data_IF_160636534698
#
_entry.id   IF_160636534698
#
_cell.length_a   1.000
_cell.length_b   1.000
_cell.length_c   1.000
_cell.angle_alpha   90.00
_cell.angle_beta   90.00
_cell.angle_gamma   90.00
#
_symmetry.space_group_name_H-M   'P 1'
#
loop_
_entity.id
_entity.type
_entity.pdbx_description
1 polymer ?
#
# COMPACT_ATOMS: atom_id res chain seq x y z
N UNK A 1 26.11 89.21 2.38
CA UNK A 1 26.33 90.15 1.08
C UNK A 1 26.63 89.89 -0.28
N UNK A 2 26.02 90.99 -1.13
CA UNK A 2 25.85 90.47 -2.21
C UNK A 2 26.86 89.77 -3.13
N UNK A 3 28.45 89.65 -2.58
CA UNK A 3 29.25 88.69 -3.15
C UNK A 3 28.66 87.47 -2.62
N UNK A 4 28.27 86.80 -1.47
CA UNK A 4 27.28 85.39 -0.87
C UNK A 4 26.82 85.43 -1.29
N UNK A 5 25.57 86.08 -2.17
CA UNK A 5 24.43 85.32 -3.29
C UNK A 5 25.33 85.13 -4.77
N UNK A 6 26.03 85.99 -5.10
CA UNK A 6 26.83 85.74 -6.30
C UNK A 6 27.68 84.40 -6.57
N UNK A 7 28.09 83.67 -5.51
CA UNK A 7 29.14 82.81 -5.39
C UNK A 7 27.83 81.64 -4.95
N UNK A 8 27.05 81.77 -3.89
CA UNK A 8 25.77 80.90 -4.10
C UNK A 8 24.99 80.44 -5.19
N UNK A 9 24.89 81.29 -6.29
CA UNK A 9 24.12 81.07 -7.52
C UNK A 9 25.18 80.30 -8.42
N UNK A 10 26.58 80.30 -8.29
CA UNK A 10 27.46 79.87 -8.74
C UNK A 10 27.50 79.09 -8.63
N UNK A 11 27.70 78.80 -7.48
CA UNK A 11 27.54 76.83 -6.63
C UNK A 11 26.51 76.32 -6.86
N UNK A 12 25.40 76.91 -6.89
CA UNK A 12 24.03 76.16 -7.42
C UNK A 12 23.76 75.44 -8.86
N UNK A 13 23.87 76.83 -10.01
CA UNK A 13 24.63 76.23 -11.07
C UNK A 13 25.61 75.11 -11.75
N UNK A 14 26.16 75.27 -10.75
CA UNK A 14 27.56 74.45 -11.30
C UNK A 14 27.10 73.25 -10.50
N UNK A 15 25.94 72.83 -9.01
CA UNK A 15 26.21 71.48 -9.09
C UNK A 15 24.80 70.89 -9.67
N UNK A 16 23.83 71.70 -10.18
CA UNK A 16 22.88 71.42 -11.05
C UNK A 16 23.91 70.99 -13.13
N UNK A 17 24.58 71.51 -12.96
CA UNK A 17 25.71 70.98 -14.47
C UNK A 17 26.22 69.96 -13.87
N UNK A 18 26.96 69.32 -12.77
CA UNK A 18 27.38 68.26 -12.30
C UNK A 18 26.14 67.10 -12.12
N UNK A 19 25.33 67.56 -11.57
CA UNK A 19 24.11 66.29 -11.88
C UNK A 19 23.73 65.89 -13.09
N UNK A 20 23.75 66.81 -13.89
CA UNK A 20 23.39 66.53 -15.52
C UNK A 20 23.89 65.72 -15.97
N UNK A 21 25.01 65.99 -15.89
CA UNK A 21 26.30 65.40 -16.55
C UNK A 21 26.61 63.97 -16.03
N UNK A 22 26.36 63.89 -14.87
CA UNK A 22 26.32 62.58 -14.04
C UNK A 22 24.95 61.71 -14.72
N UNK A 23 24.21 62.16 -15.09
CA UNK A 23 23.08 61.83 -15.71
C UNK A 23 23.10 61.12 -16.94
N UNK A 24 23.62 62.06 -17.68
CA UNK A 24 23.85 62.11 -19.13
C UNK A 24 25.04 60.65 -19.12
N UNK A 25 26.25 60.85 -18.64
CA UNK A 25 26.82 59.89 -18.77
C UNK A 25 26.58 58.54 -17.71
N UNK A 26 25.93 58.46 -16.85
CA UNK A 26 24.76 57.01 -16.11
C UNK A 26 24.06 55.95 -17.41
N UNK A 27 23.72 57.39 -17.98
CA UNK A 27 22.54 56.34 -19.32
C UNK A 27 22.86 56.31 -20.24
N UNK A 28 24.24 56.73 -20.79
CA UNK A 28 25.25 56.16 -21.73
C UNK A 28 26.07 54.74 -20.90
N UNK A 29 26.20 54.70 -20.11
CA UNK A 29 27.19 53.45 -19.76
C UNK A 29 25.80 52.47 -19.66
N UNK A 30 24.45 52.73 -19.21
CA UNK A 30 23.67 52.03 -19.20
C UNK A 30 22.93 51.29 -20.94
N UNK A 31 23.16 52.35 -21.72
CA UNK A 31 23.21 52.08 -23.46
C UNK A 31 24.34 50.92 -23.76
N UNK A 32 25.19 51.18 -23.31
CA UNK A 32 26.46 50.24 -23.86
C UNK A 32 26.24 49.26 -23.00
N UNK A 33 26.04 48.86 -21.82
CA UNK A 33 25.31 47.63 -21.00
C UNK A 33 24.04 46.87 -21.80
N UNK A 34 23.06 47.84 -22.02
CA UNK A 34 21.51 47.48 -22.45
C UNK A 34 21.99 46.81 -24.10
N UNK A 35 23.36 47.62 -25.05
CA UNK A 35 23.59 47.03 -26.55
C UNK A 35 24.07 45.72 -26.22
N UNK A 36 24.73 45.10 -24.92
CA UNK A 36 25.28 43.62 -25.03
C UNK A 36 24.61 42.38 -24.03
N UNK A 37 23.05 43.21 -23.76
CA UNK A 37 22.30 42.51 -22.79
C UNK A 37 22.32 40.92 -23.38
N UNK A 38 21.75 40.75 -24.89
CA UNK A 38 22.29 39.33 -25.53
C UNK A 38 23.61 38.36 -24.33
N UNK A 39 24.52 38.39 -24.74
CA UNK A 39 26.19 38.26 -23.92
C UNK A 39 25.76 38.25 -22.86
N UNK A 40 25.43 38.79 -21.79
CA UNK A 40 25.26 39.10 -20.53
C UNK A 40 24.16 38.00 -20.36
N UNK A 41 22.94 37.80 -20.80
CA UNK A 41 22.16 37.12 -20.65
C UNK A 41 22.23 35.78 -21.25
N UNK A 42 23.17 35.27 -22.01
CA UNK A 42 23.77 33.50 -22.67
C UNK A 42 24.67 33.63 -21.30
N UNK A 43 25.80 34.22 -20.73
CA UNK A 43 26.80 34.10 -19.66
C UNK A 43 25.97 33.53 -18.21
N UNK A 44 24.85 34.73 -17.91
CA UNK A 44 23.90 34.20 -16.69
C UNK A 44 23.26 32.86 -17.01
N UNK A 45 22.72 32.68 -18.03
CA UNK A 45 22.12 31.10 -18.18
C UNK A 45 23.35 30.02 -18.39
N UNK A 46 24.75 29.99 -18.81
CA UNK A 46 25.37 29.37 -18.86
C UNK A 46 25.82 29.06 -17.22
N UNK A 47 25.81 30.54 -16.62
CA UNK A 47 26.39 30.26 -15.15
C UNK A 47 25.07 29.44 -14.19
N UNK A 48 23.78 29.60 -14.68
CA UNK A 48 22.41 29.18 -14.24
C UNK A 48 22.84 27.75 -14.40
N UNK A 49 22.93 27.01 -15.62
CA UNK A 49 22.87 25.66 -15.98
C UNK A 49 24.42 24.97 -14.76
N UNK A 50 25.47 25.60 -14.76
CA UNK A 50 26.67 24.93 -14.30
C UNK A 50 25.80 24.76 -12.70
N UNK A 51 25.37 25.78 -11.72
CA UNK A 51 24.93 25.76 -10.76
C UNK A 51 23.91 24.63 -9.84
N UNK A 52 23.23 24.65 -11.16
CA UNK A 52 22.19 23.60 -11.31
C UNK A 52 22.85 22.36 -11.49
N UNK A 53 23.99 22.31 -12.23
CA UNK A 53 24.40 20.87 -12.47
C UNK A 53 25.39 20.32 -11.04
N UNK A 54 26.25 21.71 -10.35
CA UNK A 54 26.84 21.71 -8.98
C UNK A 54 26.42 20.97 -7.75
N UNK A 55 24.65 21.64 -7.90
CA UNK A 55 24.39 21.40 -6.76
C UNK A 55 23.77 20.31 -6.79
N UNK A 56 23.49 19.16 -8.22
CA UNK A 56 22.56 18.24 -8.13
C UNK A 56 24.06 16.82 -7.88
N UNK A 57 24.80 17.49 -7.99
CA UNK A 57 26.03 16.35 -7.93
C UNK A 57 26.70 16.43 -6.61
N UNK A 58 26.50 17.52 -5.92
CA UNK A 58 27.12 17.64 -4.54
C UNK A 58 26.41 17.63 -3.25
N UNK A 59 24.84 17.33 -3.95
CA UNK A 59 23.68 16.46 -3.32
C UNK A 59 23.77 15.05 -3.66
N UNK A 60 24.15 14.15 -4.84
CA UNK A 60 24.44 13.01 -4.74
C UNK A 60 25.76 12.38 -4.41
N UNK A 61 26.99 12.95 -4.30
CA UNK A 61 27.82 13.13 -3.57
C UNK A 61 27.57 12.60 -2.28
N UNK A 62 27.22 14.00 -1.37
CA UNK A 62 27.27 13.90 0.00
C UNK A 62 25.96 12.64 0.50
N UNK A 63 24.87 12.25 -0.01
CA UNK A 63 24.14 11.53 0.09
C UNK A 63 24.28 9.73 -0.30
N UNK A 64 25.44 9.50 -1.39
CA UNK A 64 25.18 8.47 -1.94
C UNK A 64 24.07 8.27 -3.00
N UNK A 65 23.50 9.13 -3.95
CA UNK A 65 22.93 8.89 -4.35
C UNK A 65 23.53 8.03 -5.83
N UNK A 66 22.77 7.61 -6.56
CA UNK A 66 23.12 6.31 -7.10
C UNK A 66 22.78 7.48 -8.97
N UNK A 67 23.79 6.92 -9.98
CA UNK A 67 22.91 7.78 -11.52
C UNK A 67 21.62 6.51 -11.49
N UNK A 68 20.52 6.77 -12.41
CA UNK A 68 19.52 6.08 -12.21
C UNK A 68 19.90 5.47 -14.03
N UNK A 69 19.23 4.60 -14.75
CA UNK A 69 19.27 3.89 -16.03
C UNK A 69 17.89 4.86 -16.44
N UNK A 70 17.89 5.75 -17.35
CA UNK A 70 16.88 6.55 -17.85
C UNK A 70 16.48 6.11 -19.16
N UNK A 71 15.26 5.02 -19.90
CA UNK A 71 15.26 4.48 -20.63
C UNK A 71 13.74 4.84 -21.52
N UNK A 72 13.38 4.53 -22.77
CA UNK A 72 12.12 4.59 -23.34
C UNK A 72 10.99 3.23 -23.02
N UNK A 73 11.56 2.62 -21.96
CA UNK A 73 10.81 1.27 -22.11
C UNK A 73 9.80 1.34 -21.17
N UNK A 74 9.35 0.45 -20.75
CA UNK A 74 8.05 0.20 -19.75
C UNK A 74 8.52 -0.24 -18.57
N UNK A 75 9.43 -0.59 -18.32
CA UNK A 75 10.13 -0.84 -16.86
C UNK A 75 10.57 0.25 -15.58
N UNK A 76 9.80 0.05 -14.40
CA UNK A 76 10.16 0.64 -13.40
C UNK A 76 10.63 0.09 -12.16
N UNK A 77 11.76 -0.16 -12.12
CA UNK A 77 13.06 -0.75 -10.99
C UNK A 77 13.35 -0.09 -10.39
N UNK A 78 13.37 0.47 -8.63
CA UNK A 78 14.01 0.63 -7.76
C UNK A 78 14.50 -0.03 -6.48
N UNK A 79 15.78 -0.49 -6.46
CA UNK A 79 16.24 -1.50 -5.57
C UNK A 79 17.10 -0.31 -4.64
N UNK A 80 16.22 -0.63 -3.27
CA UNK A 80 16.56 -0.17 -1.97
C UNK A 80 16.06 1.69 -1.52
N UNK A 81 15.43 2.01 -3.17
CA UNK A 81 14.94 3.06 -2.88
C UNK A 81 14.77 4.53 -1.42
N UNK A 82 14.99 5.15 -1.47
CA UNK A 82 14.78 5.95 0.16
C UNK A 82 14.26 7.70 -0.13
N UNK A 83 12.62 7.45 0.71
CA UNK A 83 12.49 8.72 0.67
C UNK A 83 13.57 10.07 0.57
N UNK A 84 13.46 11.14 -0.52
CA UNK A 84 14.85 12.00 -0.38
C UNK A 84 14.60 13.45 0.50
N UNK A 85 12.87 13.21 0.59
CA UNK A 85 13.34 14.48 1.91
C UNK A 85 13.06 13.50 3.38
N UNK A 86 13.22 12.39 3.88
CA UNK A 86 13.29 12.26 5.00
C UNK A 86 14.50 11.86 5.19
N UNK A 87 14.74 11.29 4.26
CA UNK A 87 16.57 10.88 4.49
C UNK A 87 17.07 12.32 4.62
N UNK A 88 16.47 13.57 3.84
CA UNK A 88 17.16 15.02 4.33
C UNK A 88 16.98 15.32 5.43
N UNK A 89 16.17 14.66 6.04
CA UNK A 89 15.24 15.70 7.26
C UNK A 89 15.78 15.28 8.76
N UNK A 90 16.55 13.56 8.85
CA UNK A 90 16.48 12.90 10.17
C UNK A 90 17.82 12.30 10.25
N UNK A 91 18.62 12.98 11.66
CA UNK A 91 19.42 11.87 12.19
C UNK A 91 18.55 10.03 12.38
N UNK A 92 18.07 10.09 11.89
CA UNK A 92 17.40 8.63 11.81
C UNK A 92 17.20 7.44 10.47
N UNK A 93 17.52 6.56 10.29
CA UNK A 93 17.81 6.03 8.62
C UNK A 93 16.55 5.56 8.75
N UNK A 94 16.26 5.96 6.96
CA UNK A 94 15.21 6.01 6.60
C UNK A 94 14.76 4.21 5.77
N UNK A 95 13.95 3.30 6.19
CA UNK A 95 14.28 1.93 5.82
C UNK A 95 13.86 1.71 4.45
N UNK A 96 14.65 1.31 3.42
CA UNK A 96 15.15 1.34 2.01
C UNK A 96 14.05 0.06 1.39
N UNK A 97 13.30 0.43 0.39
CA UNK A 97 12.36 -0.24 0.33
C UNK A 97 12.22 -0.69 -1.26
N UNK A 98 12.04 -1.21 -2.05
CA UNK A 98 12.37 -1.76 -3.38
C UNK A 98 10.93 -1.98 -4.28
N UNK A 99 10.75 -1.69 -5.70
CA UNK A 99 9.69 -1.46 -6.32
C UNK A 99 10.46 -2.42 -7.65
N UNK A 100 9.61 -3.04 -8.29
CA UNK A 100 9.19 -3.13 -9.88
C UNK A 100 7.84 -3.25 -10.44
N UNK A 101 7.89 -2.44 -11.29
CA UNK A 101 6.51 -2.39 -11.94
C UNK A 101 7.05 -2.73 -13.34
N UNK A 102 6.30 -3.58 -14.48
CA UNK A 102 6.64 -3.94 -15.75
C UNK A 102 5.14 -4.13 -16.35
N UNK A 103 5.30 -4.98 -17.50
CA UNK A 103 4.06 -4.86 -18.26
C UNK A 103 2.95 -6.15 -17.51
N UNK A 104 4.19 -7.02 -17.03
CA UNK A 104 3.21 -8.45 -16.50
C UNK A 104 3.00 -7.53 -15.07
N UNK A 105 3.14 -7.20 -14.26
CA UNK A 105 3.23 -6.65 -12.86
C UNK A 105 3.04 -5.01 -12.56
N UNK A 106 2.15 -4.51 -13.86
CA UNK A 106 1.65 -3.00 -13.61
C UNK A 106 1.03 -2.39 -12.42
N UNK A 107 0.36 -2.74 -11.98
CA UNK A 107 -0.71 -2.51 -10.81
C UNK A 107 -0.07 -3.66 -9.85
N UNK A 108 -0.18 -2.68 -8.31
CA UNK A 108 0.38 -2.88 -7.03
C UNK A 108 -0.72 -2.69 -6.35
N UNK A 109 -1.28 -3.69 -5.53
CA UNK A 109 -1.87 -3.35 -4.12
C UNK A 109 -1.51 -3.46 -3.26
N UNK A 110 -1.41 -2.11 -2.88
CA UNK A 110 -0.51 -2.59 -1.30
C UNK A 110 -1.04 -2.37 0.23
N UNK A 111 -1.23 -3.24 0.68
CA UNK A 111 -1.98 -3.58 1.97
C UNK A 111 -0.78 -3.05 3.49
N UNK A 112 -1.88 -3.25 4.43
CA UNK A 112 -1.15 -2.67 5.87
C UNK A 112 -1.84 -1.88 6.57
N UNK A 113 -0.94 -1.16 8.16
CA UNK A 113 -1.92 -0.66 8.61
C UNK A 113 -1.75 0.61 8.39
N UNK A 114 -2.82 1.73 9.04
CA UNK A 114 -2.93 3.05 8.71
C UNK A 114 -1.25 2.92 10.04
N UNK A 115 -0.64 4.39 9.23
CA UNK A 115 0.83 5.03 10.20
C UNK A 115 2.00 3.76 9.54
N UNK A 116 1.83 2.66 8.92
CA UNK A 116 2.51 1.63 8.31
C UNK A 116 3.88 2.35 7.18
N UNK A 117 3.77 3.64 7.05
CA UNK A 117 4.59 4.13 5.47
C UNK A 117 3.63 3.85 4.26
N UNK A 118 2.59 3.23 3.48
CA UNK A 118 2.56 3.49 2.82
C UNK A 118 2.58 4.46 1.69
N UNK A 119 2.00 5.55 2.79
CA UNK A 119 2.25 7.05 2.05
C UNK A 119 3.29 7.74 1.62
N UNK A 120 4.48 7.01 2.44
CA UNK A 120 5.80 7.13 2.18
C UNK A 120 6.31 6.67 1.31
N UNK A 121 6.10 5.15 0.80
CA UNK A 121 6.38 4.19 -0.09
C UNK A 121 5.84 4.63 -1.48
N UNK A 122 4.53 5.34 -1.19
CA UNK A 122 3.93 6.00 -3.33
C UNK A 122 4.75 7.08 -3.27
N UNK A 123 5.00 8.10 -2.15
CA UNK A 123 5.90 9.14 -2.56
C UNK A 123 6.86 9.18 -2.66
N UNK A 124 7.84 8.35 -2.44
CA UNK A 124 9.18 7.94 -2.38
C UNK A 124 9.31 7.84 -4.21
N UNK A 125 8.38 6.78 -4.59
CA UNK A 125 8.29 6.59 -5.80
C UNK A 125 8.62 7.72 -6.87
N UNK A 126 7.60 8.35 -6.88
CA UNK A 126 6.85 9.38 -7.01
C UNK A 126 7.83 10.68 -7.61
N UNK A 127 9.19 10.61 -6.12
CA UNK A 127 10.10 11.86 -6.00
C UNK A 127 11.13 11.32 -6.62
N UNK A 128 11.45 9.82 -6.32
CA UNK A 128 12.83 9.25 -7.35
C UNK A 128 12.57 8.86 -8.91
N UNK A 129 11.09 8.75 -9.09
CA UNK A 129 11.10 9.28 -10.75
C UNK A 129 11.49 10.58 -11.48
N UNK A 130 10.93 11.99 -10.53
CA UNK A 130 10.81 12.73 -11.02
C UNK A 130 12.40 13.53 -11.09
N UNK A 131 13.16 13.15 -10.19
CA UNK A 131 14.54 13.39 -9.63
C UNK A 131 15.21 12.89 -10.96
N UNK A 132 15.03 11.51 -11.43
CA UNK A 132 14.95 10.72 -12.53
C UNK A 132 15.39 11.78 -13.85
N UNK A 133 14.49 11.64 -13.91
CA UNK A 133 13.73 12.52 -15.68
C UNK A 133 14.06 13.69 -15.34
N UNK A 134 14.30 14.50 -14.50
CA UNK A 134 15.21 15.56 -14.20
C UNK A 134 16.26 16.28 -14.50
N UNK A 135 17.17 14.69 -14.86
CA UNK A 135 18.69 14.58 -14.72
C UNK A 135 19.36 14.67 -13.53
N UNK A 136 18.95 14.26 -11.84
CA UNK A 136 19.88 14.17 -11.00
C UNK A 136 20.08 12.59 -10.60
N UNK A 137 20.83 12.33 -9.99
CA UNK A 137 21.24 11.21 -9.14
C UNK A 137 19.98 10.91 -8.09
N UNK A 138 19.47 9.52 -8.03
CA UNK A 138 18.63 9.32 -7.23
C UNK A 138 18.50 8.54 -5.83
N UNK A 139 18.52 8.57 -4.84
CA UNK A 139 18.59 8.15 -3.30
C UNK A 139 17.93 6.29 -3.70
N UNK A 140 18.78 5.48 -4.35
CA UNK A 140 18.10 4.07 -4.00
C UNK A 140 19.53 3.43 -4.20
N UNK A 141 20.12 2.41 -4.34
CA UNK A 141 20.93 1.43 -4.68
C UNK A 141 21.41 0.88 -6.33
N UNK A 142 20.16 0.71 -6.84
CA UNK A 142 20.21 0.98 -8.52
C UNK A 142 18.49 1.00 -8.63
N UNK A 143 18.64 2.11 -9.81
CA UNK A 143 17.48 2.29 -10.25
C UNK A 143 17.07 2.16 -11.79
N UNK A 144 16.09 1.76 -12.50
CA UNK A 144 15.72 1.93 -14.13
C UNK A 144 14.64 2.34 -13.99
N UNK A 145 14.37 3.28 -14.91
CA UNK A 145 13.26 4.14 -14.63
C UNK A 145 12.62 4.81 -16.51
N UNK A 146 11.80 3.62 -16.59
CA UNK A 146 11.54 3.77 -18.18
C UNK A 146 10.02 5.15 -18.10
N UNK A 147 10.70 6.52 -18.87
CA UNK A 147 10.08 7.76 -18.69
C UNK A 147 8.79 7.49 -18.54
N UNK A 148 8.30 8.21 -18.19
CA UNK A 148 6.58 8.43 -17.74
C UNK A 148 6.34 9.92 -18.84
N UNK A 149 4.90 9.87 -19.28
CA UNK A 149 4.37 11.17 -19.54
C UNK A 149 4.27 12.24 -18.43
N UNK A 150 3.24 11.27 -17.20
CA UNK A 150 2.85 11.91 -16.41
C UNK A 150 2.68 11.03 -14.97
N UNK A 151 2.45 11.65 -13.83
CA UNK A 151 2.53 11.62 -12.34
C UNK A 151 1.36 11.82 -12.02
N UNK A 152 0.12 11.06 -11.49
CA UNK A 152 -1.26 10.84 -10.77
C UNK A 152 -1.03 10.68 -9.40
N UNK A 153 -1.72 11.65 -8.89
CA UNK A 153 -1.90 11.27 -7.66
C UNK A 153 -2.89 11.67 -6.80
N UNK A 154 -3.76 10.89 -6.12
CA UNK A 154 -4.92 10.63 -5.01
C UNK A 154 -3.97 10.42 -3.76
N UNK A 155 -3.28 11.26 -3.05
CA UNK A 155 -2.96 10.86 -1.85
C UNK A 155 -3.18 11.62 -0.99
N UNK A 156 -4.01 11.94 0.28
CA UNK A 156 -4.49 12.65 0.57
C UNK A 156 -4.09 13.89 1.43
N UNK A 157 -4.38 15.03 1.07
CA UNK A 157 -4.41 16.37 1.33
C UNK A 157 -4.86 16.55 2.38
N UNK A 158 -4.28 17.02 3.67
CA UNK A 158 -5.72 17.60 4.86
C UNK A 158 -6.52 18.07 3.83
N UNK A 159 -7.74 18.16 4.55
CA UNK A 159 -9.12 18.55 4.13
C UNK A 159 -9.09 20.23 3.22
N UNK A 160 -9.09 20.47 1.73
CA UNK A 160 -9.88 21.78 1.85
C UNK A 160 -11.15 22.16 2.03
N UNK A 161 -11.41 22.00 3.15
CA UNK A 161 -12.84 22.52 3.56
C UNK A 161 -13.23 23.82 3.06
N UNK A 162 -12.13 24.65 2.13
CA UNK A 162 -12.96 26.52 1.92
C UNK A 162 -13.72 26.10 0.95
N UNK A 163 -14.08 25.00 0.01
CA UNK A 163 -14.96 25.28 -0.73
C UNK A 163 -16.61 24.46 -0.91
N UNK A 164 -16.75 24.43 0.43
CA UNK A 164 -18.12 23.54 0.79
C UNK A 164 -18.91 22.41 -0.16
N UNK A 165 -17.83 21.57 -0.63
CA UNK A 165 -17.78 20.16 -1.63
C UNK A 165 -17.56 19.16 -0.42
N UNK A 166 -18.30 18.79 -0.53
CA UNK A 166 -17.79 16.43 0.01
C UNK A 166 -16.65 16.58 -0.37
N UNK A 167 -15.55 15.97 0.86
CA UNK A 167 -14.59 15.47 0.59
C UNK A 167 -14.56 14.25 -0.43
N UNK A 168 -15.41 13.18 -0.34
CA UNK A 168 -16.10 12.46 -1.34
C UNK A 168 -15.99 12.65 -2.81
N UNK A 169 -17.02 14.02 -2.46
CA UNK A 169 -17.10 14.71 -3.94
C UNK A 169 -15.74 14.48 -5.05
N UNK A 170 -14.79 15.11 -4.10
CA UNK A 170 -13.68 15.76 -4.15
C UNK A 170 -12.88 14.76 -4.61
N UNK A 171 -12.61 13.73 -4.29
CA UNK A 171 -12.26 12.54 -3.76
C UNK A 171 -12.77 12.09 -5.48
N UNK A 172 -13.94 11.96 -6.08
CA UNK A 172 -14.35 11.10 -7.25
C UNK A 172 -14.09 11.92 -8.35
N UNK A 173 -13.98 13.30 -7.93
CA UNK A 173 -13.70 14.15 -9.13
C UNK A 173 -12.09 13.96 -9.69
N UNK A 174 -11.45 13.56 -8.30
CA UNK A 174 -10.01 13.79 -8.92
C UNK A 174 -9.52 12.46 -9.34
N UNK A 175 -10.03 11.19 -8.92
CA UNK A 175 -10.24 9.68 -9.04
C UNK A 175 -11.03 9.99 -11.11
N UNK A 176 -11.93 10.42 -11.71
CA UNK A 176 -12.18 10.84 -12.80
C UNK A 176 -11.28 11.34 -13.32
N UNK A 177 -10.65 12.28 -12.61
CA UNK A 177 -9.69 13.02 -14.09
C UNK A 177 -8.55 12.22 -14.03
N UNK A 178 -8.19 11.27 -13.13
CA UNK A 178 -7.04 10.47 -13.20
C UNK A 178 -7.46 9.58 -14.63
N UNK A 179 -8.60 8.38 -14.60
CA UNK A 179 -9.20 7.66 -15.92
C UNK A 179 -9.24 8.05 -16.70
N UNK A 180 -9.98 9.86 -17.05
CA UNK A 180 -9.65 10.40 -18.77
C UNK A 180 -8.17 10.81 -19.02
N UNK A 181 -7.29 10.84 -18.19
CA UNK A 181 -6.26 11.65 -18.71
C UNK A 181 -4.89 10.54 -18.60
N UNK A 182 -5.31 8.97 -17.95
CA UNK A 182 -3.75 8.03 -18.16
C UNK A 182 -3.86 7.47 -19.36
N UNK A 183 -2.47 7.32 -19.26
CA UNK A 183 -1.37 6.52 -20.79
C UNK A 183 -0.13 5.44 -20.17
N UNK A 184 -0.44 5.06 -20.82
CA UNK A 184 0.63 4.13 -20.66
C UNK A 184 2.32 4.02 -20.39
N UNK A 185 2.38 5.37 -20.54
CA UNK A 185 3.65 6.29 -19.51
C UNK A 185 3.01 6.71 -18.32
N UNK A 186 2.33 6.89 -17.85
CA UNK A 186 1.60 7.44 -16.65
C UNK A 186 1.99 6.18 -15.59
N UNK A 187 2.45 7.24 -14.03
CA UNK A 187 2.19 6.55 -13.28
C UNK A 187 1.05 6.93 -12.28
N UNK A 188 0.56 6.04 -11.81
CA UNK A 188 -0.84 6.41 -10.43
C UNK A 188 -0.88 6.15 -9.47
N UNK A 189 -0.35 7.01 -8.60
CA UNK A 189 -0.72 6.33 -6.80
C UNK A 189 -2.12 7.16 -6.32
N UNK A 190 -2.61 5.96 -6.03
CA UNK A 190 -3.99 5.90 -4.99
C UNK A 190 -3.60 5.71 -3.85
N UNK A 191 -4.04 6.51 -2.91
CA UNK A 191 -4.37 6.17 -1.48
C UNK A 191 -5.73 6.33 -0.79
N UNK A 192 -6.13 5.04 -0.18
CA UNK A 192 -7.53 4.79 0.27
C UNK A 192 -8.26 5.25 -0.59
N UNK A 193 -8.73 5.39 -1.52
CA UNK A 193 -9.80 5.58 -2.62
C UNK A 193 -11.04 4.49 -2.05
N UNK A 194 -11.86 5.49 -2.19
CA UNK A 194 -13.37 4.83 -1.24
C UNK A 194 -13.44 4.61 0.13
N UNK A 195 -12.98 5.70 0.77
CA UNK A 195 -12.63 5.66 2.43
C UNK A 195 -14.22 6.63 2.97
N UNK A 196 -14.20 7.49 2.03
CA UNK A 196 -15.15 8.90 2.13
C UNK A 196 -16.52 8.34 2.04
N UNK A 197 -17.37 7.13 1.82
CA UNK A 197 -18.16 6.68 1.93
C UNK A 197 -19.05 5.36 2.58
N UNK A 198 -20.22 4.38 2.06
CA UNK A 198 -19.97 3.55 3.08
C UNK A 198 -19.03 2.45 2.60
N UNK A 199 -19.09 1.25 3.29
CA UNK A 199 -17.76 0.35 3.25
C UNK A 199 -17.83 -0.39 2.16
N UNK A 200 -19.31 -0.87 1.66
CA UNK A 200 -19.33 -1.62 0.52
C UNK A 200 -19.19 -0.35 -1.06
N UNK A 201 -19.88 0.55 -0.89
CA UNK A 201 -19.75 1.38 -2.05
C UNK A 201 -18.23 1.51 -2.22
N UNK A 202 -17.79 2.44 -1.54
CA UNK A 202 -16.10 2.26 -1.00
C UNK A 202 -15.54 1.07 -2.02
N UNK A 203 -15.76 0.14 -1.15
CA UNK A 203 -15.07 -1.08 -2.36
C UNK A 203 -15.01 -1.73 -3.28
N UNK A 204 -16.62 -0.90 -3.63
CA UNK A 204 -17.05 -1.30 -4.98
C UNK A 204 -16.90 -0.52 -6.04
N UNK A 205 -16.09 0.71 -5.78
CA UNK A 205 -15.76 1.69 -6.82
C UNK A 205 -14.52 1.46 -6.76
N UNK A 206 -13.74 1.28 -5.13
CA UNK A 206 -11.94 0.89 -5.64
C UNK A 206 -11.50 -0.17 -6.47
N UNK A 207 -12.31 -1.45 -6.21
CA UNK A 207 -12.32 -2.37 -7.44
C UNK A 207 -12.92 -2.45 -8.68
N UNK A 208 -13.66 -1.57 -8.81
CA UNK A 208 -13.83 -1.18 -10.46
C UNK A 208 -13.18 -0.37 -11.23
N UNK A 209 -12.51 0.37 -10.32
CA UNK A 209 -11.46 1.54 -10.68
C UNK A 209 -9.92 0.84 -10.97
N UNK A 210 -9.62 -0.31 -10.18
CA UNK A 210 -8.80 -1.36 -10.33
C UNK A 210 -8.65 -1.63 -12.03
N UNK A 211 -10.13 -2.32 -11.98
CA UNK A 211 -10.40 -3.29 -12.72
C UNK A 211 -10.54 -2.23 -14.74
N UNK A 212 -10.76 -0.61 -14.39
CA UNK A 212 -10.97 -0.26 -15.52
C UNK A 212 -9.12 0.24 -16.13
N UNK A 213 -8.42 0.27 -14.75
CA UNK A 213 -7.10 0.74 -14.76
C UNK A 213 -6.33 -0.33 -15.50
N UNK A 214 -6.87 -1.97 -15.40
CA UNK A 214 -6.57 -3.07 -15.72
C UNK A 214 -6.81 -3.04 -17.30
N UNK A 215 -7.59 -2.99 -17.54
CA UNK A 215 -8.51 -3.15 -18.80
C UNK A 215 -8.42 -1.98 -19.46
N UNK A 216 -8.67 -0.97 -19.27
CA UNK A 216 -8.63 0.49 -20.38
C UNK A 216 -7.77 0.57 -21.51
N UNK A 217 -6.47 -0.42 -21.61
CA UNK A 217 -5.40 -0.40 -22.58
C UNK A 217 -4.61 0.72 -22.18
N UNK A 218 -4.71 0.71 -20.96
CA UNK A 218 -3.86 1.89 -20.52
C UNK A 218 -2.63 1.47 -20.06
N UNK A 219 -1.91 0.28 -19.89
CA UNK A 219 -0.94 -0.06 -19.70
C UNK A 219 0.33 0.56 -18.56
N UNK A 220 -0.57 1.68 -17.40
CA UNK A 220 -0.10 2.45 -16.48
C UNK A 220 0.17 1.74 -15.68
N UNK A 221 1.54 2.09 -14.85
CA UNK A 221 2.32 1.88 -14.03
C UNK A 221 1.47 2.36 -12.63
N UNK A 222 0.64 1.43 -11.96
CA UNK A 222 -0.29 1.58 -10.72
C UNK A 222 -0.04 1.39 -9.01
N UNK A 223 0.21 2.50 -7.95
CA UNK A 223 0.56 2.03 -6.83
C UNK A 223 -1.10 2.15 -6.10
N UNK A 224 -1.66 1.00 -5.69
CA UNK A 224 -2.66 1.73 -4.96
C UNK A 224 -2.58 1.27 -3.89
N UNK A 225 -2.12 2.00 -2.72
CA UNK A 225 -2.60 1.89 -0.91
C UNK A 225 -3.74 1.77 -0.33
N UNK A 226 -4.29 0.74 0.44
CA UNK A 226 -5.88 0.10 0.70
C UNK A 226 -5.80 -0.02 1.65
N UNK A 227 -7.21 0.30 2.52
CA UNK A 227 -6.85 -0.81 3.80
C UNK A 227 -8.58 -1.80 3.14
N UNK A 228 -8.69 -1.72 2.11
CA UNK A 228 -9.56 -2.75 1.22
C UNK A 228 -8.96 -4.50 1.22
N UNK A 229 -8.74 -4.93 2.27
CA UNK A 229 -7.95 -6.29 2.27
C UNK A 229 -8.40 -7.51 1.07
N UNK A 230 -9.85 -7.45 0.43
CA UNK A 230 -11.15 -7.70 -0.05
C UNK A 230 -10.47 -7.53 -1.42
N UNK A 231 -9.69 -6.22 -1.95
CA UNK A 231 -8.99 -6.07 -2.88
C UNK A 231 -7.93 -7.00 -3.31
N UNK A 232 -7.19 -7.31 -2.67
CA UNK A 232 -5.86 -8.62 -2.70
C UNK A 232 -6.45 -9.78 -3.70
N UNK A 233 -7.61 -10.11 -3.50
CA UNK A 233 -8.19 -11.13 -4.45
C UNK A 233 -8.19 -10.62 -6.22
N UNK A 234 -8.30 -9.37 -6.49
CA UNK A 234 -7.79 -9.11 -7.90
C UNK A 234 -6.40 -9.64 -8.24
N UNK A 235 -5.32 -9.92 -7.76
CA UNK A 235 -4.54 -10.67 -7.96
C UNK A 235 -4.57 -12.05 -8.65
N UNK A 236 -5.16 -12.78 -8.28
CA UNK A 236 -5.73 -13.71 -8.97
C UNK A 236 -6.46 -14.23 -9.78
N UNK A 237 -7.27 -12.56 -10.69
CA UNK A 237 -8.17 -12.79 -11.47
C UNK A 237 -7.54 -11.71 -12.53
N UNK A 238 -6.57 -10.60 -12.50
CA UNK A 238 -5.98 -10.05 -13.12
C UNK A 238 -4.62 -10.32 -13.12
N UNK A 239 -3.37 -10.48 -14.02
CA UNK A 239 -2.92 -11.17 -14.14
C UNK A 239 -1.87 -10.33 -14.11
N UNK A 240 -1.65 -8.72 -14.26
CA UNK A 240 -0.98 -7.46 -14.37
C UNK A 240 -1.25 -7.22 -12.86
N UNK A 241 -1.84 -7.49 -11.84
CA UNK A 241 -1.89 -7.12 -10.41
C UNK A 241 -1.55 -7.95 -9.57
N UNK A 242 -0.28 -7.39 -8.50
CA UNK A 242 0.40 -7.93 -7.83
C UNK A 242 -0.26 -7.89 -6.30
N UNK A 243 0.35 -8.54 -5.18
CA UNK A 243 -0.30 -8.05 -4.15
C UNK A 243 0.89 -7.30 -3.21
N UNK A 244 1.31 -6.14 -2.26
CA UNK A 244 2.50 -6.21 -1.44
C UNK A 244 1.97 -6.06 0.11
N UNK A 245 2.33 -5.92 0.86
CA UNK A 245 1.80 -5.56 2.34
C UNK A 245 3.14 -4.72 3.05
N UNK A 246 3.01 -4.34 3.89
CA UNK A 246 4.09 -3.37 4.87
C UNK A 246 3.93 -4.35 5.55
N UNK A 247 5.49 -4.97 5.82
CA UNK A 247 5.85 -5.94 6.91
C UNK A 247 5.58 -5.32 8.61
N UNK A 248 4.65 -6.43 9.57
CA UNK A 248 4.38 -5.66 10.56
C UNK A 248 4.99 -6.75 11.63
N UNK A 249 5.80 -6.34 12.59
CA UNK A 249 6.62 -7.47 14.02
C UNK A 249 5.68 -7.47 15.19
N UNK A 250 5.09 -8.04 15.61
CA UNK A 250 3.99 -8.70 16.86
C UNK A 250 5.46 -9.01 17.38
N UNK A 251 5.66 -8.03 19.39
CA UNK A 251 6.78 -8.97 20.40
C UNK A 251 5.88 -8.30 21.71
N UNK A 252 5.89 -9.13 22.12
CA UNK A 252 5.34 -8.72 23.68
C UNK A 252 4.21 -8.33 23.39
N UNK A 253 3.54 -8.55 22.93
CA UNK A 253 2.06 -7.79 22.50
C UNK A 253 1.75 -6.33 22.02
N UNK A 254 3.30 -5.91 22.14
CA UNK A 254 3.32 -4.93 21.25
C UNK A 254 3.68 -5.36 19.67
N UNK A 255 3.32 -3.55 18.94
CA UNK A 255 3.96 -3.90 17.43
C UNK A 255 4.54 -2.73 16.72
N UNK A 256 5.28 -3.36 15.97
CA UNK A 256 6.58 -2.50 15.59
C UNK A 256 6.50 -2.88 13.99
N UNK A 257 6.23 -1.41 13.19
CA UNK A 257 6.20 -1.11 12.23
C UNK A 257 7.71 -1.01 11.61
N UNK A 258 8.32 -2.33 10.37
CA UNK A 258 9.30 -2.47 10.18
C UNK A 258 9.74 -1.43 9.12
N UNK A 259 8.31 -0.37 8.68
CA UNK A 259 8.23 0.06 7.26
C UNK A 259 8.51 -0.83 5.92
N UNK A 260 9.03 -2.20 5.81
CA UNK A 260 9.42 -2.88 4.72
C UNK A 260 8.18 -2.95 4.13
N UNK A 261 8.23 -2.74 2.36
CA UNK A 261 7.39 -3.61 1.79
C UNK A 261 7.73 -4.99 1.67
N UNK A 262 6.92 -5.73 1.14
CA UNK A 262 6.91 -7.27 1.10
C UNK A 262 5.80 -8.04 0.18
N UNK A 263 5.93 -8.79 -0.56
CA UNK A 263 4.94 -9.08 -1.71
C UNK A 263 4.47 -10.49 -0.20
N UNK A 264 2.91 -10.17 -1.27
CA UNK A 264 1.94 -11.07 -0.65
C UNK A 264 0.67 -9.96 -0.32
N UNK A 265 -0.38 -10.38 -0.06
CA UNK A 265 -1.29 -9.30 0.82
C UNK A 265 -1.75 -9.95 2.21
N UNK A 266 -2.25 -8.79 2.82
CA UNK A 266 -2.60 -9.81 4.21
C UNK A 266 -4.09 -9.31 4.65
N UNK A 267 -5.05 -10.10 5.84
CA UNK A 267 -6.07 -9.85 5.42
C UNK A 267 -5.99 -9.59 6.92
N UNK A 268 -4.76 -9.59 7.80
CA UNK A 268 -4.54 -8.87 9.00
C UNK A 268 -5.22 -7.34 9.47
N UNK A 269 -6.24 -6.90 10.12
CA UNK A 269 -6.63 -5.71 10.56
C UNK A 269 -5.70 -5.28 12.12
N UNK A 270 -4.78 -4.39 12.20
CA UNK A 270 -4.49 -4.13 13.17
C UNK A 270 -4.73 -2.93 14.06
N UNK A 271 -6.15 -2.52 13.91
CA UNK A 271 -6.88 -1.09 14.73
C UNK A 271 -6.53 -1.25 15.85
N UNK A 272 -6.56 -2.56 16.63
CA UNK A 272 -7.31 -2.37 18.03
C UNK A 272 -5.18 -2.51 18.30
N UNK A 273 -4.83 -2.81 17.76
CA UNK A 273 -3.29 -3.04 18.75
C UNK A 273 -3.03 -1.45 18.38
N UNK A 274 -2.72 -0.63 17.13
CA UNK A 274 -2.70 0.81 16.95
C UNK A 274 -3.31 1.61 17.85
N UNK A 275 -4.42 1.19 18.36
CA UNK A 275 -4.87 2.21 19.55
C UNK A 275 -4.47 1.99 20.49
N UNK A 276 -3.74 0.39 20.75
CA UNK A 276 -3.14 0.42 22.25
C UNK A 276 -1.69 1.25 22.48
N UNK A 277 -1.11 1.23 21.02
CA UNK A 277 0.34 2.12 21.41
C UNK A 277 -0.28 3.54 21.53
N UNK A 278 -1.57 3.99 20.97
CA UNK A 278 -1.93 5.61 21.35
C UNK A 278 -2.25 5.54 22.55
N UNK A 279 -1.73 4.42 23.13
CA UNK A 279 -2.25 4.40 24.85
C UNK A 279 -3.60 5.15 25.26
N UNK A 280 -4.71 4.30 24.42
CA UNK A 280 -6.21 3.92 24.68
C UNK A 280 -6.24 3.15 26.32
N UNK A 281 -7.55 3.42 27.43
CA UNK A 281 -7.37 2.69 28.45
C UNK A 281 -7.57 1.14 28.04
N UNK A 282 -7.14 -0.17 28.77
CA UNK A 282 -6.74 -1.11 28.55
C UNK A 282 -8.19 -1.62 28.98
N UNK A 283 -9.08 -1.11 29.46
CA UNK A 283 -10.53 -1.90 29.66
C UNK A 283 -11.27 -1.42 28.23
N UNK A 284 -10.93 -0.56 27.07
CA UNK A 284 -11.38 0.20 26.05
C UNK A 284 -10.60 -0.83 25.43
N UNK A 285 -9.42 -1.18 25.31
CA UNK A 285 -8.83 -2.35 24.41
C UNK A 285 -9.87 -3.52 24.58
N UNK A 286 -9.95 -3.89 25.96
CA UNK A 286 -10.25 -5.42 26.22
C UNK A 286 -11.77 -5.62 25.76
N UNK A 287 -12.48 -4.49 25.89
CA UNK A 287 -13.94 -4.17 25.09
C UNK A 287 -14.01 -4.52 23.85
N UNK A 288 -13.04 -3.62 23.08
CA UNK A 288 -12.91 -4.12 21.55
C UNK A 288 -12.88 -5.05 21.15
N UNK A 289 -11.71 -6.01 22.30
CA UNK A 289 -11.33 -6.93 21.28
C UNK A 289 -12.61 -8.11 21.56
N UNK A 290 -13.15 -8.04 22.80
CA UNK A 290 -14.25 -8.37 22.84
C UNK A 290 -15.80 -8.71 21.63
N UNK A 291 -15.78 -7.45 21.68
CA UNK A 291 -16.17 -6.99 20.46
C UNK A 291 -16.29 -7.54 19.13
N UNK A 292 -14.93 -7.33 18.71
CA UNK A 292 -14.71 -7.76 17.58
C UNK A 292 -14.20 -9.44 17.56
N UNK A 293 -14.16 -10.07 18.57
CA UNK A 293 -15.19 -12.00 18.80
C UNK A 293 -16.29 -11.95 18.39
N UNK A 294 -17.07 -11.10 18.83
CA UNK A 294 -18.32 -10.98 18.50
C UNK A 294 -18.76 -10.92 17.45
N UNK A 295 -18.47 -9.99 16.64
CA UNK A 295 -18.40 -9.20 15.17
C UNK A 295 -17.86 -10.70 13.92
N UNK A 296 -16.87 -11.30 14.47
CA UNK A 296 -16.29 -12.45 13.94
C UNK A 296 -17.18 -13.44 13.91
N UNK A 297 -17.41 -13.91 15.04
CA UNK A 297 -18.44 -15.03 15.23
C UNK A 297 -20.08 -14.89 14.85
N UNK A 298 -20.49 -13.81 14.61
CA UNK A 298 -21.91 -13.63 14.52
C UNK A 298 -21.32 -13.55 12.43
N UNK A 299 -20.66 -13.56 12.35
CA UNK A 299 -20.50 -13.51 10.79
C UNK A 299 -20.95 -12.28 9.72
N UNK A 300 -20.93 -11.44 10.79
CA UNK A 300 -21.13 -9.84 10.81
C UNK A 300 -20.18 -9.53 9.98
N UNK A 301 -18.75 -9.90 10.59
CA UNK A 301 -17.41 -9.28 10.14
C UNK A 301 -17.20 -10.62 9.12
N UNK A 302 -17.55 -11.67 9.37
CA UNK A 302 -16.78 -13.23 8.37
C UNK A 302 -18.06 -12.83 7.50
N UNK A 303 -18.68 -12.13 6.63
CA UNK A 303 -19.28 -11.93 5.76
C UNK A 303 -18.14 -12.14 4.24
N UNK A 304 -17.72 -13.00 4.61
CA UNK A 304 -17.95 -13.57 3.01
C UNK A 304 -17.83 -13.11 1.92
N UNK A 305 -16.75 -12.88 1.13
CA UNK A 305 -16.95 -11.92 -0.28
C UNK A 305 -17.46 -12.56 -0.96
N UNK A 306 -18.05 -13.95 -0.63
CA UNK A 306 -18.92 -14.84 -1.19
C UNK A 306 -20.54 -13.82 -1.49
N UNK A 307 -20.94 -12.90 -0.30
CA UNK A 307 -21.82 -12.14 -0.56
C UNK A 307 -21.36 -11.07 -1.13
N UNK A 308 -20.65 -10.21 -1.19
CA UNK A 308 -20.06 -9.15 -2.35
C UNK A 308 -20.66 -9.37 -3.84
N UNK A 309 -20.47 -11.14 -3.68
CA UNK A 309 -20.82 -11.92 -5.43
C UNK A 309 -22.39 -11.88 -4.80
N UNK A 310 -22.88 -12.17 -4.01
CA UNK A 310 -24.18 -12.36 -3.49
C UNK A 310 -25.06 -10.72 -4.05
N UNK A 311 -24.26 -9.74 -3.71
CA UNK A 311 -25.32 -8.39 -4.51
C UNK A 311 -25.76 -8.58 -5.75
N UNK A 312 -25.57 -9.78 -6.53
CA UNK A 312 -26.09 -10.00 -8.14
C UNK A 312 -24.89 -9.34 -8.94
N UNK A 313 -24.00 -8.64 -8.39
CA UNK A 313 -22.95 -8.62 -9.24
C UNK A 313 -22.21 -9.79 -10.40
N UNK A 314 -21.93 -10.86 -9.65
CA UNK A 314 -21.19 -11.80 -10.36
C UNK A 314 -21.76 -13.48 -10.31
N UNK A 315 -23.20 -13.70 -10.25
CA UNK A 315 -23.56 -15.21 -10.16
C UNK A 315 -24.21 -15.52 -11.45
N UNK A 316 -23.86 -16.56 -12.54
CA UNK A 316 -24.85 -16.89 -13.73
C UNK A 316 -26.36 -17.07 -12.62
N UNK A 317 -27.58 -16.56 -13.27
CA UNK A 317 -28.41 -16.07 -12.66
C UNK A 317 -28.93 -18.04 -11.65
N UNK A 318 -28.78 -18.10 -10.51
CA UNK A 318 -29.51 -19.13 -9.85
C UNK A 318 -30.89 -19.47 -10.68
N UNK A 319 -31.00 -20.63 -11.06
CA UNK A 319 -32.71 -20.55 -11.60
C UNK A 319 -33.29 -20.16 -10.50
N UNK A 320 -34.93 -19.32 -10.74
CA UNK A 320 -35.73 -19.09 -10.21
C UNK A 320 -36.31 -20.07 -9.33
N UNK A 321 -36.02 -19.85 -7.58
CA UNK A 321 -37.02 -21.11 -6.89
C UNK A 321 -38.26 -21.14 -7.24
N UNK A 322 -38.77 -22.39 -7.97
CA UNK A 322 -39.87 -22.86 -9.02
C UNK A 322 -41.36 -22.61 -8.40
N UNK A 323 -41.00 -22.51 -6.81
CA UNK A 323 -42.33 -22.07 -5.82
C UNK A 323 -42.63 -20.33 -5.78
N UNK A 324 -41.47 -19.33 -5.75
CA UNK A 324 -41.56 -18.50 -5.94
C UNK A 324 -42.04 -17.78 -7.16
N UNK A 325 -41.48 -18.14 -8.45
CA UNK A 325 -42.34 -18.24 -9.35
C UNK A 325 -43.99 -18.60 -9.75
N UNK A 326 -44.28 -19.55 -9.27
CA UNK A 326 -45.11 -20.08 -9.31
C UNK A 326 -46.50 -19.26 -8.47
N UNK A 327 -46.07 -18.73 -7.51
CA UNK A 327 -46.57 -17.73 -6.35
C UNK A 327 -47.08 -16.29 -6.94
N UNK A 328 -45.95 -16.07 -7.73
CA UNK A 328 -45.59 -14.25 -8.22
C UNK A 328 -46.93 -14.61 -9.98
N UNK A 329 -47.34 -15.65 -10.31
CA UNK A 329 -48.44 -15.88 -10.97
C UNK A 329 -49.63 -16.19 -10.92
N UNK A 330 -49.97 -16.53 -9.48
CA UNK A 330 -51.14 -16.71 -8.84
C UNK A 330 -52.00 -15.47 -9.19
N UNK A 331 -53.10 -15.60 -9.87
CA UNK A 331 -54.48 -14.80 -9.64
C UNK A 331 -55.39 -14.79 -7.99
N UNK A 332 -54.84 -14.22 -6.93
CA UNK A 332 -55.21 -14.19 -5.89
C UNK A 332 -57.19 -13.86 -5.81
N UNK A 333 -57.49 -13.06 -6.99
CA UNK A 333 -58.63 -12.54 -7.09
C UNK A 333 -59.63 -13.79 -7.25
N UNK A 334 -59.21 -14.92 -8.03
CA UNK A 334 -59.94 -15.77 -8.74
C UNK A 334 -59.91 -16.80 -7.90
N UNK A 335 -58.82 -17.16 -7.46
CA UNK A 335 -58.32 -18.42 -6.41
C UNK A 335 -58.97 -19.06 -5.08
N UNK A 336 -59.84 -20.40 -5.16
CA UNK A 336 -60.43 -20.90 -4.28
C UNK A 336 -59.80 -21.24 -3.26
N UNK A 337 -60.54 -21.01 -1.70
CA UNK A 337 -59.80 -21.48 -0.70
C UNK A 337 -58.59 -22.85 -0.41
N UNK A 338 -59.59 -23.97 -0.94
CA UNK A 338 -59.15 -25.31 -1.28
C UNK A 338 -58.33 -25.09 -2.72
N UNK A 339 -58.17 -24.74 -3.48
CA UNK A 339 -57.06 -24.56 -4.26
C UNK A 339 -55.62 -23.88 -3.59
N UNK A 340 -56.16 -22.96 -2.52
CA UNK A 340 -55.03 -22.37 -1.88
C UNK A 340 -54.37 -22.94 -1.07
N UNK A 341 -54.96 -23.72 -0.26
CA UNK A 341 -54.70 -24.86 1.21
C UNK A 341 -53.95 -26.08 0.01
N UNK A 342 -54.60 -26.04 -0.78
CA UNK A 342 -53.69 -27.49 -1.76
C UNK A 342 -52.40 -27.26 -2.68
N UNK A 343 -52.06 -25.75 -3.02
CA UNK A 343 -50.72 -25.16 -3.46
C UNK A 343 -50.07 -24.85 -2.08
N UNK A 344 -50.32 -24.68 -0.95
CA UNK A 344 -49.75 -24.90 0.29
C UNK A 344 -49.19 -25.93 0.53
N UNK A 345 -49.90 -27.19 0.41
CA UNK A 345 -49.47 -28.17 1.08
C UNK A 345 -48.67 -29.23 0.06
N UNK A 346 -48.76 -28.62 -1.38
CA UNK A 346 -47.82 -29.22 -2.69
C UNK A 346 -46.38 -28.35 -2.17
N UNK A 347 -46.14 -26.90 -2.19
CA UNK A 347 -45.22 -26.48 -1.34
C UNK A 347 -44.27 -27.04 -0.57
N UNK A 348 -45.26 -27.32 0.78
CA UNK A 348 -45.08 -27.72 1.98
C UNK A 348 -43.91 -29.13 1.54
N UNK A 349 -44.63 -30.17 1.09
CA UNK A 349 -44.00 -31.38 0.76
C UNK A 349 -42.73 -31.51 0.02
N UNK A 350 -42.93 -30.16 -1.20
CA UNK A 350 -41.15 -30.25 -1.69
C UNK A 350 -40.09 -29.67 -0.92
N UNK A 351 -40.68 -28.94 -0.70
CA UNK A 351 -39.41 -28.36 0.51
C UNK A 351 -38.84 -29.48 1.46
N UNK A 352 -39.77 -30.36 1.98
CA UNK A 352 -39.37 -31.53 2.57
C UNK A 352 -38.81 -32.45 1.74
N UNK A 353 -39.07 -32.63 0.51
CA UNK A 353 -38.37 -33.91 0.06
C UNK A 353 -36.84 -33.27 -0.40
N UNK A 354 -36.74 -32.02 -0.77
CA UNK A 354 -35.62 -31.00 -0.85
C UNK A 354 -34.77 -31.26 0.23
N UNK A 355 -35.11 -30.84 1.92
CA UNK A 355 -34.42 -30.96 2.89
C UNK A 355 -34.14 -32.36 3.02
N UNK A 356 -35.23 -33.53 2.96
CA UNK A 356 -34.42 -34.98 3.12
C UNK A 356 -33.01 -35.24 2.14
N UNK A 357 -33.47 -34.86 0.92
CA UNK A 357 -32.41 -35.19 -0.42
C UNK A 357 -30.81 -34.78 0.34
N UNK A 358 -30.64 -33.05 0.84
CA UNK A 358 -30.14 -32.60 1.44
C UNK A 358 -29.12 -32.69 2.58
N UNK A 359 -30.11 -33.68 3.13
CA UNK A 359 -29.62 -34.44 4.48
C UNK A 359 -29.16 -35.60 4.17
N UNK A 360 -29.00 -36.41 3.16
CA UNK A 360 -28.50 -37.56 2.85
C UNK A 360 -27.56 -37.54 2.30
N UNK A 361 -26.83 -36.20 1.34
CA UNK A 361 -25.37 -36.08 0.88
C UNK A 361 -24.79 -35.64 1.99
N UNK A 362 -24.77 -35.18 3.33
CA UNK A 362 -23.94 -34.72 4.36
C UNK A 362 -23.66 -35.93 5.17
N UNK A 363 -24.14 -37.19 5.10
CA UNK A 363 -23.71 -37.82 5.79
C UNK A 363 -22.07 -38.61 5.67
N UNK A 364 -21.35 -38.77 7.18
CA UNK A 364 -19.98 -39.44 6.91
C UNK A 364 -20.31 -41.15 6.80
N UNK A 365 -19.23 -41.84 5.58
CA UNK A 365 -19.52 -42.91 6.04
C UNK A 365 -18.54 -43.59 6.51
N UNK A 366 -19.32 -44.19 7.46
CA UNK A 366 -19.28 -44.92 8.68
C UNK A 366 -19.01 -46.39 8.29
N UNK A 367 -17.72 -47.06 8.79
CA UNK A 367 -16.82 -48.90 8.31
C UNK A 367 -17.77 -49.35 8.84
N UNK A 368 -17.70 -50.95 8.09
CA UNK A 368 -18.49 -51.92 8.33
C UNK A 368 -17.64 -52.64 9.27
N UNK A 369 -18.25 -53.17 10.34
CA UNK A 369 -17.77 -54.78 11.36
C UNK A 369 -17.33 -55.84 10.59
N UNK A 370 -16.57 -56.13 10.42
CA UNK A 370 -16.49 -57.94 10.24
C UNK A 370 -16.32 -58.58 11.28
N UNK A 371 -17.24 -60.01 11.37
CA UNK A 371 -17.81 -60.96 12.26
C UNK A 371 -16.23 -61.33 13.20
N UNK A 372 -16.22 -62.07 14.44
CA UNK A 372 -15.49 -62.61 15.01
C UNK A 372 -15.40 -64.00 14.64
N UNK A 373 -14.43 -64.90 14.51
CA UNK A 373 -14.65 -66.54 14.81
C UNK A 373 -13.79 -67.03 15.72
N UNK A 374 -14.40 -67.99 16.24
CA UNK A 374 -13.43 -68.55 17.77
C UNK A 374 -12.06 -68.73 17.29
N UNK A 375 -11.50 -68.92 18.73
CA UNK A 375 -10.76 -70.32 18.39
C UNK A 375 -10.03 -70.78 20.15
N UNK A 376 -10.07 -71.65 20.48
CA UNK A 376 -9.86 -72.01 21.86
C UNK A 376 -8.38 -72.07 22.55
N UNK A 377 -8.28 -71.86 23.61
CA UNK A 377 -7.24 -72.31 24.42
C UNK A 377 -6.63 -73.86 24.41
N UNK A 378 -5.24 -74.10 25.01
CA UNK A 378 -5.18 -75.00 25.96
C UNK A 378 -4.14 -74.57 26.99
N UNK A 379 -4.14 -75.73 27.89
CA UNK A 379 -3.72 -75.71 29.04
C UNK A 379 -2.52 -76.21 29.30
N UNK A 380 -1.85 -76.06 30.33
CA UNK A 380 -0.45 -76.34 30.86
C UNK A 380 0.21 -77.18 31.28
N UNK A 381 1.31 -77.86 30.74
CA UNK A 381 1.94 -78.59 31.82
C UNK A 381 3.94 -78.60 31.80
N UNK A 382 4.26 -79.14 32.27
CA UNK A 382 6.12 -79.03 32.57
C UNK A 382 6.87 -77.81 32.67
N UNK A 383 7.01 -77.96 33.81
CA UNK A 383 8.99 -77.58 34.17
C UNK A 383 9.72 -78.86 34.17
N UNK A 384 11.07 -78.95 34.37
CA UNK A 384 11.84 -78.13 34.72
C UNK A 384 13.12 -78.19 34.34
N UNK A 385 14.11 -77.02 34.99
CA UNK A 385 15.79 -76.91 35.04
C UNK A 385 15.59 -76.58 34.23
N UNK A 386 17.16 -75.89 34.59
CA UNK A 386 18.22 -75.49 35.58
C UNK A 386 19.25 -73.93 35.37
N UNK A 387 19.61 -73.76 36.71
CA UNK A 387 21.24 -72.44 36.52
C UNK A 387 21.40 -71.83 35.63
N UNK A 388 21.31 -70.16 35.88
CA UNK A 388 22.85 -69.88 36.54
C UNK A 388 23.71 -68.88 36.28
N UNK A 389 23.62 -68.10 36.17
CA UNK A 389 25.19 -67.30 36.00
C UNK A 389 24.67 -65.68 35.96
N UNK A 390 24.66 -64.80 36.84
CA UNK A 390 25.99 -63.97 37.76
C UNK A 390 26.64 -63.14 36.61
N UNK A 391 27.10 -62.02 37.70
CA UNK A 391 28.20 -61.07 37.11
C UNK A 391 28.31 -60.60 35.85
N UNK A 392 28.74 -59.19 35.99
CA UNK A 392 29.00 -58.04 36.70
C UNK A 392 28.82 -56.78 35.77
N UNK A 393 29.69 -55.83 37.31
CA UNK A 393 28.80 -54.68 37.34
C UNK A 393 30.15 -53.76 36.36
N UNK A 394 29.83 -52.43 36.46
CA UNK A 394 30.64 -50.92 36.92
C UNK A 394 31.75 -50.76 35.26
N UNK A 395 32.12 -49.34 35.03
CA UNK A 395 32.15 -48.16 36.53
C UNK A 395 32.43 -47.24 34.85
N UNK A 396 31.94 -46.00 36.06
CA UNK A 396 32.65 -44.30 35.73
C UNK A 396 33.28 -44.35 34.57
N UNK A 397 32.83 -42.19 34.25
CA UNK A 397 33.21 -41.27 34.95
C UNK A 397 34.58 -40.65 35.13
N UNK A 398 35.09 -39.58 35.09
CA UNK A 398 34.43 -38.20 34.57
C UNK A 398 36.08 -37.66 33.95
N UNK A 399 35.89 -36.14 33.85
CA UNK A 399 36.77 -35.00 34.06
C UNK A 399 37.19 -35.02 33.07
N UNK A 400 37.65 -33.07 32.83
CA UNK A 400 37.19 -31.98 33.43
C UNK A 400 37.84 -30.84 32.67
N UNK A 401 37.37 -29.97 32.86
CA UNK A 401 38.60 -27.98 32.12
C UNK A 401 38.49 -27.11 31.97
N UNK A 402 37.76 -26.37 32.66
CA UNK A 402 38.51 -24.77 32.43
C UNK A 402 39.45 -24.50 32.32
N UNK A 403 40.03 -23.17 32.46
CA UNK A 403 39.11 -21.35 32.20
C UNK A 403 39.52 -20.17 31.44
N UNK A 404 39.14 -19.43 31.34
CA UNK A 404 39.42 -17.71 31.66
C UNK A 404 40.74 -17.25 30.62
N UNK A 405 39.94 -16.20 30.15
CA UNK A 405 40.68 -14.55 30.41
C UNK A 405 40.18 -13.92 29.29
N UNK A 406 39.21 -12.77 30.04
CA UNK A 406 39.48 -11.81 30.10
C UNK A 406 40.29 -9.94 28.78
N UNK A 407 39.43 -8.98 28.91
CA UNK A 407 39.32 -8.21 27.56
C UNK A 407 40.57 -7.06 27.52
N UNK A 408 40.38 -6.27 26.18
CA UNK A 408 40.73 -4.78 26.05
C UNK A 408 41.25 -4.57 24.77
N UNK A 409 40.79 -3.10 24.58
CA UNK A 409 41.75 -2.74 23.68
C UNK A 409 41.30 -1.57 22.16
N UNK A 410 41.26 -0.56 22.04
CA UNK A 410 40.62 0.61 20.90
C UNK A 410 42.52 0.45 20.90
N UNK A 411 42.58 0.69 19.56
CA UNK A 411 43.40 2.52 19.28
C UNK A 411 42.16 3.36 18.37
N UNK A 412 42.65 4.62 18.35
CA UNK A 412 42.10 5.87 17.33
C UNK A 412 43.01 6.05 16.40
N UNK A 413 42.70 7.08 15.52
CA UNK A 413 42.54 8.09 14.45
C UNK A 413 42.81 7.36 13.05
N UNK A 414 42.55 8.18 12.03
CA UNK A 414 42.46 9.98 11.32
C UNK A 414 41.63 10.56 10.90
#
# INVERSE_FOLDING_TARGET
>A
TPELKEYEAKALGADERRRKLEYELFDDVRRRVAARADELLATARALARLDVFASLAEVAHARGHVRPLVDRGDTLAIVEGRHPVLEARAGTPVTPNDLALDRDARIVILTGPNMSGKSVYLRQTAHIVIMAQMGAFVPAREARIGVLDRVFTRVGAQDNLARGQSTFLVEMVETATILNNVTSRSLVLLDEVGRGTSTFDGLAIAWALVEALHEGGHGARVLFATHFHELTRLAGRLGAVRNFHVAVREWNDEIVFLHKVQPGGTDRSYGIQVARLAGLPAAVIARSKALLAELEEAGQLQTDATDAVQLGLFAPATPPDPMLTELASLDLTHLTPIEALNLLAKWQHGRQQERQASEQQDRPHQATPQPEQHRQAPSQQDRPHQAASQQDRSRQAPTSGHPRSDPSSRPPLQ
#
